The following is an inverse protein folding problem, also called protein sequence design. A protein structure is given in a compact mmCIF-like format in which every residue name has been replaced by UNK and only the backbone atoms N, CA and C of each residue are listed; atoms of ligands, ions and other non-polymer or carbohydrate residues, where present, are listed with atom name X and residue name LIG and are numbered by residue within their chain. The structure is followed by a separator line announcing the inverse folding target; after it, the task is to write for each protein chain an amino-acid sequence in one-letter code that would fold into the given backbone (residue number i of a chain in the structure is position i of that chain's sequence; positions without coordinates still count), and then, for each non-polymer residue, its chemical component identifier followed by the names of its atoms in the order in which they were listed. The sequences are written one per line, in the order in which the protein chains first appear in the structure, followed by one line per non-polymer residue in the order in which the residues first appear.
data_IF_887091193426
#
_entry.id   IF_887091193426
#
_cell.length_a   1.000
_cell.length_b   1.000
_cell.length_c   1.000
_cell.angle_alpha   90.00
_cell.angle_beta   90.00
_cell.angle_gamma   90.00
#
_symmetry.space_group_name_H-M   'P 1'
#
loop_
_entity.id
_entity.type
_entity.pdbx_description
1 polymer ?
#
# COMPACT_ATOMS: atom_id res chain seq x y z
N UNK A 1 -14.58 -3.41 -21.23
CA UNK A 1 -15.41 -2.46 -22.09
C UNK A 1 -15.01 -1.39 -20.80
N UNK A 2 -13.21 -0.30 -20.66
CA UNK A 2 -12.65 0.43 -19.65
C UNK A 2 -13.77 1.60 -19.94
N UNK A 3 -13.66 2.82 -19.44
CA UNK A 3 -14.43 3.92 -19.50
C UNK A 3 -13.50 4.81 -18.72
N UNK A 4 -13.35 6.17 -19.19
CA UNK A 4 -12.32 6.96 -18.77
C UNK A 4 -12.47 7.48 -17.34
N UNK A 5 -11.08 8.15 -16.92
CA UNK A 5 -10.93 8.35 -15.25
C UNK A 5 -11.60 9.48 -14.89
N UNK A 6 -11.55 9.15 -13.33
CA UNK A 6 -11.52 10.28 -12.66
C UNK A 6 -10.64 10.42 -11.49
N UNK A 7 -9.92 11.29 -11.68
CA UNK A 7 -8.77 11.46 -11.12
C UNK A 7 -7.52 10.99 -10.67
N UNK A 8 -6.64 11.61 -11.68
CA UNK A 8 -5.08 10.91 -11.60
C UNK A 8 -4.49 11.18 -10.04
N UNK A 9 -3.85 10.68 -8.98
CA UNK A 9 -3.38 11.13 -7.93
C UNK A 9 -1.61 10.41 -8.16
N UNK A 10 -0.58 11.48 -8.59
CA UNK A 10 0.42 11.28 -8.93
C UNK A 10 1.14 10.79 -7.99
N UNK A 11 2.23 10.06 -7.33
CA UNK A 11 3.24 10.05 -6.45
C UNK A 11 4.16 9.28 -7.22
N UNK A 12 5.60 10.27 -7.15
CA UNK A 12 6.63 10.20 -7.63
C UNK A 12 7.36 9.03 -8.47
N UNK A 13 7.47 7.87 -8.29
CA UNK A 13 7.60 6.27 -8.99
C UNK A 13 6.74 5.81 -9.60
N UNK A 14 4.95 6.16 -8.87
CA UNK A 14 4.17 5.13 -10.10
C UNK A 14 3.13 5.93 -10.31
N UNK A 15 3.11 5.46 -11.53
CA UNK A 15 1.56 6.05 -11.79
C UNK A 15 0.22 5.36 -11.42
N UNK A 16 -0.71 6.08 -11.10
CA UNK A 16 -2.12 5.33 -10.84
C UNK A 16 -2.59 5.27 -11.33
N UNK A 17 -3.51 5.04 -12.42
CA UNK A 17 -4.71 4.38 -13.31
C UNK A 17 -5.80 4.13 -11.95
N UNK A 18 -7.00 4.43 -12.74
CA UNK A 18 -8.20 4.09 -12.15
C UNK A 18 -9.31 3.81 -13.21
N UNK A 19 -9.52 2.74 -13.33
CA UNK A 19 -10.77 2.53 -14.26
C UNK A 19 -12.07 1.28 -13.99
N UNK A 20 -13.13 2.08 -13.86
CA UNK A 20 -14.09 0.58 -14.28
C UNK A 20 -13.93 -0.51 -15.11
N UNK A 21 -14.58 -1.27 -14.46
CA UNK A 21 -14.70 -2.70 -15.16
C UNK A 21 -15.40 -3.59 -14.64
N UNK A 22 -16.38 -4.08 -15.84
CA UNK A 22 -17.17 -5.22 -15.31
C UNK A 22 -16.58 -6.62 -16.32
N UNK A 23 -17.13 -7.10 -15.15
CA UNK A 23 -16.33 -8.83 -15.65
C UNK A 23 -17.65 -9.76 -15.70
N UNK A 24 -17.36 -10.64 -16.88
CA UNK A 24 -18.97 -11.13 -17.10
C UNK A 24 -18.65 -12.88 -16.17
N UNK A 25 -17.67 -12.64 -14.92
CA UNK A 25 -17.24 -14.26 -14.31
C UNK A 25 -18.13 -13.96 -13.36
N UNK A 26 -18.52 -12.95 -12.81
CA UNK A 26 -19.44 -12.70 -11.91
C UNK A 26 -21.25 -12.42 -12.26
N UNK A 27 -21.77 -13.47 -12.22
CA UNK A 27 -23.17 -13.30 -12.41
C UNK A 27 -24.33 -12.09 -12.09
N UNK A 28 -23.43 -11.20 -11.51
CA UNK A 28 -24.27 -9.78 -11.14
C UNK A 28 -23.27 -8.72 -11.75
N UNK A 29 -23.66 -7.99 -12.55
CA UNK A 29 -22.99 -6.83 -12.95
C UNK A 29 -22.13 -6.04 -12.18
N UNK A 30 -20.85 -6.09 -10.94
CA UNK A 30 -20.58 -5.55 -9.99
C UNK A 30 -19.42 -4.64 -11.06
N UNK A 31 -19.00 -3.43 -10.11
CA UNK A 31 -18.67 -2.62 -11.24
C UNK A 31 -16.95 -2.59 -10.09
N UNK A 32 -15.98 -3.16 -10.99
CA UNK A 32 -14.35 -3.11 -10.11
C UNK A 32 -13.28 -1.67 -10.67
N UNK A 33 -12.82 -1.54 -9.59
CA UNK A 33 -11.54 -0.68 -9.58
C UNK A 33 -10.30 -1.91 -10.38
N UNK A 34 -9.75 -0.98 -11.55
CA UNK A 34 -8.58 -1.41 -11.70
C UNK A 34 -7.66 -0.92 -11.73
N UNK A 35 -6.34 -1.02 -10.47
CA UNK A 35 -5.29 0.17 -10.37
C UNK A 35 -4.08 -0.82 -10.53
N UNK A 36 -3.31 0.08 -11.47
CA UNK A 36 -2.13 -0.08 -12.59
C UNK A 36 -0.93 0.41 -11.45
N UNK A 37 0.09 -0.43 -11.65
CA UNK A 37 1.04 0.08 -11.01
C UNK A 37 2.45 -0.09 -11.48
N UNK A 38 3.27 0.74 -11.58
CA UNK A 38 4.56 0.33 -12.92
C UNK A 38 5.73 1.00 -11.70
N UNK A 39 6.81 -0.07 -11.65
CA UNK A 39 7.91 0.09 -10.89
C UNK A 39 8.83 -0.32 -11.90
N UNK A 40 10.20 0.70 -11.20
CA UNK A 40 11.88 0.17 -11.97
C UNK A 40 12.43 0.21 -10.70
N UNK A 41 12.59 -1.43 -10.21
CA UNK A 41 13.82 -1.46 -9.26
C UNK A 41 15.27 -0.72 -9.32
N UNK A 42 15.95 -0.36 -10.26
CA UNK A 42 16.73 -0.05 -10.82
C UNK A 42 17.24 1.66 -10.23
N UNK A 43 15.83 2.11 -9.61
CA UNK A 43 16.01 3.42 -9.06
C UNK A 43 16.00 3.33 -7.83
N UNK A 44 15.76 2.35 -7.43
CA UNK A 44 15.56 2.38 -5.64
C UNK A 44 16.76 1.21 -5.28
N UNK A 45 17.93 0.87 -6.06
CA UNK A 45 18.81 -0.05 -5.62
C UNK A 45 19.45 0.37 -4.33
N UNK A 46 19.40 1.69 -4.11
CA UNK A 46 19.95 2.42 -2.96
C UNK A 46 19.37 1.79 -1.67
N UNK A 47 17.99 1.74 -1.51
CA UNK A 47 16.99 1.28 -0.47
C UNK A 47 17.45 -0.25 -0.50
N UNK A 48 18.01 -0.79 -1.45
CA UNK A 48 17.45 -2.73 -1.39
C UNK A 48 19.01 -3.26 -1.50
N UNK A 49 20.05 -2.49 -1.80
CA UNK A 49 21.37 -3.19 -1.97
C UNK A 49 22.40 -3.33 -0.90
N UNK A 50 22.04 -3.17 -0.17
CA UNK A 50 22.75 -2.76 1.15
C UNK A 50 22.09 -4.20 2.14
N UNK A 51 20.47 -3.88 2.03
CA UNK A 51 20.12 -4.75 2.97
C UNK A 51 19.89 -6.51 2.29
N UNK A 52 20.15 -6.60 0.67
CA UNK A 52 20.18 -7.88 0.26
C UNK A 52 21.07 -8.78 -0.35
N UNK A 53 22.18 -7.40 -0.42
CA UNK A 53 23.44 -7.42 -1.22
C UNK A 53 22.90 -6.99 -2.25
N UNK A 54 24.56 -6.26 -3.30
CA UNK A 54 24.05 -5.76 -4.56
C UNK A 54 24.38 -6.37 -5.69
N UNK A 55 24.63 -8.05 -5.49
CA UNK A 55 24.30 -9.03 -6.46
C UNK A 55 22.98 -9.89 -5.95
N UNK A 56 21.67 -8.87 -5.75
CA UNK A 56 20.76 -9.88 -5.18
C UNK A 56 19.98 -9.61 -6.97
N UNK A 57 19.35 -10.43 -7.12
CA UNK A 57 18.39 -10.52 -8.47
C UNK A 57 17.60 -9.69 -8.94
N UNK A 58 17.23 -9.11 -9.16
CA UNK A 58 16.26 -7.97 -9.16
C UNK A 58 15.04 -8.38 -8.90
N UNK A 59 14.86 -9.61 -9.46
CA UNK A 59 13.23 -10.25 -9.35
C UNK A 59 13.40 -10.63 -7.89
N UNK A 60 14.35 -10.88 -6.95
CA UNK A 60 14.27 -10.85 -5.46
C UNK A 60 13.86 -9.58 -4.90
N UNK A 61 14.67 -8.51 -5.58
CA UNK A 61 14.76 -7.48 -4.80
C UNK A 61 13.35 -6.46 -5.10
N UNK A 62 12.82 -6.60 -6.13
CA UNK A 62 11.23 -6.47 -6.18
C UNK A 62 10.46 -6.62 -5.78
N UNK A 63 10.56 -8.43 -5.61
CA UNK A 63 9.36 -8.70 -4.55
C UNK A 63 9.15 -8.25 -3.09
N UNK A 64 10.27 -7.81 -2.77
CA UNK A 64 10.34 -6.82 -1.72
C UNK A 64 9.33 -5.26 -1.74
N UNK A 65 10.18 -4.62 -2.73
CA UNK A 65 10.25 -3.46 -3.12
C UNK A 65 9.01 -2.52 -4.24
N UNK A 66 8.46 -4.03 -5.21
CA UNK A 66 7.40 -3.56 -6.01
C UNK A 66 6.24 -3.29 -5.60
N UNK A 67 5.33 -2.57 -5.88
CA UNK A 67 4.17 -2.14 -5.01
C UNK A 67 3.15 -2.88 -5.57
N UNK A 68 2.67 -3.73 -6.79
CA UNK A 68 2.36 -4.35 -7.30
C UNK A 68 2.73 -5.85 -6.23
N UNK A 69 3.19 -6.25 -6.06
CA UNK A 69 3.77 -7.21 -4.88
C UNK A 69 3.63 -7.02 -3.38
N UNK A 70 4.10 -6.27 -3.08
CA UNK A 70 3.80 -5.48 -1.84
C UNK A 70 1.80 -5.74 -1.95
N UNK A 71 1.21 -4.68 -2.18
CA UNK A 71 -0.33 -5.20 -2.17
C UNK A 71 -0.79 -6.28 -2.27
N UNK A 72 -0.24 -7.34 -3.70
CA UNK A 72 -0.37 -8.63 -3.51
C UNK A 72 -0.27 -9.77 -2.11
N UNK A 73 1.07 -9.63 -1.51
CA UNK A 73 1.23 -10.03 -0.22
C UNK A 73 0.58 -9.72 0.81
N UNK A 74 -0.31 -8.40 1.11
CA UNK A 74 -0.77 -7.89 1.35
C UNK A 74 -2.48 -8.35 1.43
N UNK A 75 -2.73 -8.63 0.38
CA UNK A 75 -4.30 -8.97 0.11
C UNK A 75 -4.73 -10.96 0.41
N UNK A 76 -3.21 -11.10 0.22
CA UNK A 76 -3.09 -12.58 0.36
C UNK A 76 -2.88 -13.08 1.60
N UNK A 77 -2.32 -12.11 2.44
CA UNK A 77 -2.47 -12.46 4.05
C UNK A 77 -3.73 -12.50 5.12
N UNK A 78 -4.27 -11.21 4.52
CA UNK A 78 -6.04 -10.28 4.53
C UNK A 78 -6.69 -11.96 4.51
N UNK A 79 -6.68 -12.15 3.18
CA UNK A 79 -7.44 -13.39 3.01
C UNK A 79 -7.02 -15.10 3.60
N UNK A 80 -6.09 -15.53 3.84
CA UNK A 80 -5.41 -16.49 4.57
C UNK A 80 -5.93 -16.12 6.63
N UNK A 81 -6.13 -15.28 6.47
CA UNK A 81 -6.58 -14.44 8.07
C UNK A 81 -7.98 -15.12 7.78
N UNK A 82 -8.03 -15.72 9.39
CA UNK A 82 -9.61 -16.28 9.72
C UNK A 82 -10.43 -15.77 11.00
N UNK A 83 -9.88 -14.37 11.30
CA UNK A 83 -10.46 -13.13 11.79
C UNK A 83 -11.18 -12.21 10.62
N UNK A 84 -12.70 -11.80 11.47
CA UNK A 84 -13.65 -10.97 10.51
C UNK A 84 -12.87 -9.12 10.35
N UNK A 85 -12.06 -9.18 11.56
CA UNK A 85 -11.78 -7.61 11.61
C UNK A 85 -10.56 -7.10 10.53
N UNK A 86 -9.49 -8.10 10.03
CA UNK A 86 -8.51 -7.64 9.41
C UNK A 86 -9.17 -7.83 7.80
N UNK A 87 -10.53 -8.74 7.94
CA UNK A 87 -10.96 -8.19 6.37
C UNK A 87 -11.94 -7.08 6.45
N UNK A 88 -12.11 -6.55 7.43
CA UNK A 88 -13.11 -5.34 7.82
C UNK A 88 -12.36 -3.92 7.70
N UNK A 89 -10.87 -4.09 7.05
CA UNK A 89 -9.78 -2.94 7.26
C UNK A 89 -9.53 -2.51 6.03
N UNK A 90 -10.00 -3.71 4.39
CA UNK A 90 -9.23 -3.42 3.54
C UNK A 90 -10.89 -3.68 2.62
N UNK A 91 -10.70 -2.93 1.36
CA UNK A 91 -11.52 -2.84 0.50
C UNK A 91 -11.44 -4.49 -0.38
N UNK A 92 -12.60 -4.82 -0.95
CA UNK A 92 -12.45 -6.36 -1.20
C UNK A 92 -11.42 -6.16 -2.42
N UNK A 93 -10.55 -7.23 -2.46
CA UNK A 93 -9.61 -8.12 -4.10
C UNK A 93 -10.03 -9.09 -3.99
N UNK A 94 -10.26 -8.91 -5.78
CA UNK A 94 -10.57 -9.81 -6.54
C UNK A 94 -9.41 -10.74 -7.17
N UNK A 95 -8.20 -10.03 -6.96
CA UNK A 95 -7.07 -10.39 -7.27
C UNK A 95 -6.06 -9.74 -8.17
N UNK A 96 -6.03 -10.35 -9.72
CA UNK A 96 -5.14 -9.25 -10.59
C UNK A 96 -5.66 -9.91 -12.12
N UNK A 97 -5.22 -8.78 -12.66
CA UNK A 97 -4.99 -9.22 -14.37
C UNK A 97 -4.11 -8.50 -15.05
N UNK A 98 -3.80 -9.17 -16.44
CA UNK A 98 -2.90 -8.42 -17.22
C UNK A 98 -3.31 -8.07 -18.49
N UNK A 99 -3.16 -6.72 -18.99
CA UNK A 99 -3.88 -6.83 -19.57
C UNK A 99 -3.40 -7.55 -21.09
N UNK A 100 -4.08 -7.62 -22.16
CA UNK A 100 -3.94 -7.68 -23.43
C UNK A 100 -3.65 -6.50 -24.31
N UNK A 101 -2.93 -7.19 -25.09
CA UNK A 101 -2.56 -6.18 -26.37
C UNK A 101 -3.36 -4.96 -26.67
N UNK A 102 -4.56 -5.36 -27.31
CA UNK A 102 -5.61 -4.52 -27.34
C UNK A 102 -5.99 -3.70 -26.15
N UNK A 103 -6.20 -4.32 -24.97
CA UNK A 103 -6.93 -3.32 -24.15
C UNK A 103 -5.84 -2.29 -23.66
N UNK A 104 -4.34 -2.42 -24.19
CA UNK A 104 -3.64 -1.82 -23.71
C UNK A 104 -3.12 -0.62 -25.07
N UNK A 105 -3.32 -1.19 -26.00
CA UNK A 105 -3.69 -0.27 -27.03
C UNK A 105 -4.70 1.05 -26.97
N UNK A 106 -5.42 0.28 -26.37
CA UNK A 106 -7.12 1.27 -25.92
C UNK A 106 -6.87 2.55 -25.27
N UNK A 107 -6.20 1.92 -24.18
CA UNK A 107 -5.97 2.98 -23.05
C UNK A 107 -4.60 3.87 -23.47
N UNK A 108 -3.49 3.43 -23.72
CA UNK A 108 -2.58 4.29 -24.99
C UNK A 108 -3.54 5.32 -25.65
N UNK A 109 -4.65 4.92 -26.44
CA UNK A 109 -5.07 5.78 -27.39
C UNK A 109 -5.95 6.95 -26.39
N UNK A 110 -5.84 6.70 -25.34
CA UNK A 110 -6.60 7.54 -24.52
C UNK A 110 -5.76 8.45 -23.59
N UNK A 111 -4.37 8.30 -23.84
CA UNK A 111 -3.71 9.13 -23.12
C UNK A 111 -2.98 8.59 -21.94
N UNK A 112 -2.64 7.31 -21.74
CA UNK A 112 -2.48 6.39 -20.63
C UNK A 112 -1.18 6.09 -20.82
N UNK A 113 -0.23 6.91 -20.22
CA UNK A 113 0.90 6.69 -20.42
C UNK A 113 1.58 5.53 -19.23
N UNK A 114 1.76 4.24 -19.51
CA UNK A 114 2.49 2.83 -19.44
C UNK A 114 3.72 3.18 -18.86
N UNK A 115 4.65 4.52 -18.73
CA UNK A 115 6.09 4.89 -18.50
C UNK A 115 6.97 4.06 -19.35
N UNK A 116 8.42 4.19 -18.77
CA UNK A 116 9.39 3.56 -19.61
C UNK A 116 9.59 2.74 -17.81
N UNK A 117 9.87 1.61 -18.70
CA UNK A 117 9.74 0.14 -17.38
C UNK A 117 11.54 -0.37 -17.67
N UNK A 118 12.30 -0.74 -16.98
CA UNK A 118 13.22 -1.81 -17.59
C UNK A 118 13.19 -2.85 -18.04
N UNK A 119 12.90 -3.24 -19.41
CA UNK A 119 12.15 -4.33 -20.49
C UNK A 119 13.05 -5.70 -19.57
N UNK A 120 14.06 -5.56 -19.14
CA UNK A 120 14.89 -6.81 -18.51
C UNK A 120 14.04 -6.91 -17.73
N UNK A 121 13.74 -6.13 -16.31
CA UNK A 121 13.56 -6.58 -15.53
C UNK A 121 11.68 -7.39 -15.76
N UNK A 122 11.12 -6.50 -16.33
CA UNK A 122 9.65 -6.86 -16.90
C UNK A 122 9.62 -8.15 -17.60
N UNK A 123 10.44 -8.59 -18.35
CA UNK A 123 10.60 -9.90 -18.81
C UNK A 123 11.05 -11.09 -18.12
N UNK A 124 10.81 -10.65 -16.75
CA UNK A 124 11.16 -11.89 -15.70
C UNK A 124 10.29 -11.56 -14.78
N UNK A 125 9.42 -10.88 -15.14
CA UNK A 125 8.11 -10.91 -14.12
C UNK A 125 7.14 -11.64 -14.40
N UNK A 126 6.37 -12.26 -13.60
CA UNK A 126 4.96 -12.36 -13.57
C UNK A 126 4.11 -11.93 -14.47
N UNK A 127 3.88 -11.94 -15.75
CA UNK A 127 3.12 -11.88 -16.77
C UNK A 127 3.99 -10.88 -18.03
N UNK A 128 5.64 -10.99 -17.81
CA UNK A 128 6.55 -9.92 -18.69
C UNK A 128 6.19 -8.87 -18.87
N UNK A 129 6.09 -8.55 -20.38
CA UNK A 129 5.74 -7.37 -20.84
C UNK A 129 4.39 -6.40 -20.83
N UNK A 130 3.68 -7.60 -19.81
CA UNK A 130 2.20 -6.94 -19.85
C UNK A 130 1.76 -6.39 -19.05
N UNK A 131 1.19 -5.16 -18.70
CA UNK A 131 0.70 -4.61 -18.21
C UNK A 131 -0.25 -5.11 -17.05
N UNK A 132 0.08 -4.75 -15.61
CA UNK A 132 -0.76 -5.44 -14.51
C UNK A 132 -1.06 -4.35 -13.53
N UNK A 133 -2.73 -4.96 -13.56
CA UNK A 133 -3.26 -4.18 -12.48
C UNK A 133 -4.11 -5.19 -11.58
N UNK A 134 -4.40 -4.44 -10.29
CA UNK A 134 -4.96 -5.32 -9.28
C UNK A 134 -6.93 -4.90 -9.60
N UNK A 135 -7.50 -5.90 -9.42
CA UNK A 135 -8.78 -5.85 -9.03
C UNK A 135 -9.49 -5.31 -7.83
N UNK A 136 -10.31 -4.50 -7.69
CA UNK A 136 -10.77 -3.95 -6.39
C UNK A 136 -12.30 -3.79 -6.28
N UNK A 137 -13.17 -3.90 -5.47
CA UNK A 137 -14.58 -3.17 -4.96
C UNK A 137 -13.97 -2.05 -5.29
N UNK A 138 -15.43 -1.15 -5.58
CA UNK A 138 -15.04 0.48 -5.55
C UNK A 138 -16.15 0.81 -4.62
N UNK A 139 -15.50 1.56 -3.40
CA UNK A 139 -15.62 2.45 -2.49
C UNK A 139 -16.32 3.63 -2.76
N UNK A 140 -17.25 4.17 -2.07
CA UNK A 140 -17.53 5.73 -2.22
C UNK A 140 -16.38 6.32 -1.65
N UNK A 141 -16.84 8.25 -2.37
CA UNK A 141 -15.94 8.78 -1.96
C UNK A 141 -15.62 9.13 -0.77
N UNK A 142 -16.07 8.80 0.26
CA UNK A 142 -16.51 8.83 1.69
C UNK A 142 -15.06 8.42 2.43
N UNK A 143 -14.29 9.16 2.91
CA UNK A 143 -13.26 8.11 3.73
C UNK A 143 -14.04 7.17 4.65
N UNK A 144 -15.31 7.33 5.15
CA UNK A 144 -15.68 6.86 6.39
C UNK A 144 -14.84 6.98 7.79
N UNK A 145 -13.77 7.74 7.63
CA UNK A 145 -12.76 8.04 9.26
C UNK A 145 -13.91 9.02 9.17
N UNK A 146 -14.31 9.05 10.57
CA UNK A 146 -15.13 9.86 11.45
C UNK A 146 -15.12 10.41 12.99
N UNK A 147 -15.17 11.14 13.95
CA UNK A 147 -15.38 10.81 15.24
C UNK A 147 -15.48 9.45 16.21
N UNK A 148 -16.70 8.92 15.31
CA UNK A 148 -17.58 7.65 15.97
C UNK A 148 -16.61 6.43 15.57
N UNK A 149 -16.22 6.56 14.46
CA UNK A 149 -15.80 5.41 13.63
C UNK A 149 -14.42 5.14 13.61
N UNK A 150 -13.08 6.22 14.40
CA UNK A 150 -12.09 6.31 14.05
C UNK A 150 -11.33 5.44 15.39
N UNK A 151 -12.11 5.34 16.09
CA UNK A 151 -11.50 4.09 17.39
C UNK A 151 -11.82 2.86 16.89
N UNK A 152 -12.44 2.48 16.47
CA UNK A 152 -12.83 1.19 15.45
C UNK A 152 -11.95 0.82 14.38
N UNK A 153 -11.85 1.78 13.69
CA UNK A 153 -10.54 1.75 12.31
C UNK A 153 -8.73 1.27 12.84
N UNK A 154 -8.96 2.25 13.99
CA UNK A 154 -7.66 1.70 14.83
C UNK A 154 -7.62 1.05 15.26
N UNK A 155 -9.00 0.14 15.88
CA UNK A 155 -8.41 -1.34 16.46
C UNK A 155 -8.05 -2.11 14.97
N UNK A 156 -8.87 -1.69 13.95
CA UNK A 156 -8.24 -2.61 12.61
C UNK A 156 -6.87 -2.58 12.60
N UNK A 157 -6.56 -1.45 12.49
CA UNK A 157 -5.12 -1.19 11.69
C UNK A 157 -4.06 -1.77 12.91
N UNK A 158 -4.40 -1.66 13.94
CA UNK A 158 -3.33 -2.11 15.11
C UNK A 158 -3.63 -4.18 15.03
N UNK A 159 -5.01 -4.72 14.67
CA UNK A 159 -5.33 -6.01 14.23
C UNK A 159 -4.74 -6.40 13.00
N UNK A 160 -4.23 -5.61 11.90
CA UNK A 160 -3.75 -5.44 10.99
C UNK A 160 -2.18 -5.65 11.18
N UNK A 161 -1.62 -5.19 11.87
CA UNK A 161 0.20 -4.93 12.51
C UNK A 161 0.48 -6.17 13.33
N UNK A 162 -0.58 -6.33 14.12
CA UNK A 162 -0.43 -7.96 14.84
C UNK A 162 -0.85 -9.31 13.66
N UNK A 163 -1.20 -9.20 12.40
CA UNK A 163 -1.03 -9.92 11.31
C UNK A 163 -0.23 -10.11 10.64
N UNK A 164 1.32 -9.26 11.22
CA UNK A 164 2.38 -8.46 10.14
C UNK A 164 2.28 -7.72 9.11
N UNK A 165 1.22 -7.36 8.82
CA UNK A 165 0.94 -6.29 7.96
C UNK A 165 1.28 -4.82 8.22
N UNK A 166 2.13 -4.43 7.81
CA UNK A 166 2.39 -2.53 7.88
C UNK A 166 1.94 -1.87 6.76
N UNK A 167 1.15 -1.33 6.71
CA UNK A 167 0.33 -0.58 5.61
C UNK A 167 1.55 0.56 4.80
N UNK A 168 2.13 1.32 6.09
CA UNK A 168 3.12 2.03 5.67
C UNK A 168 2.86 3.20 4.74
N UNK A 169 1.69 3.48 4.43
CA UNK A 169 0.59 4.76 4.05
C UNK A 169 -0.30 5.29 4.10
N UNK A 170 -1.00 5.13 5.84
CA UNK A 170 -2.05 5.43 6.44
C UNK A 170 -2.11 6.94 6.36
N UNK A 171 -3.22 7.42 5.32
CA UNK A 171 -3.64 8.82 5.48
C UNK A 171 -5.33 9.05 4.86
N UNK A 172 -6.07 9.73 5.10
CA UNK A 172 -7.11 10.10 4.91
C UNK A 172 -7.61 9.37 3.23
N UNK A 173 -6.78 10.24 2.08
CA UNK A 173 -7.21 9.95 1.08
C UNK A 173 -7.17 8.67 0.32
N UNK A 174 -6.26 7.57 1.15
CA UNK A 174 -6.14 6.04 1.70
C UNK A 174 -7.50 5.32 1.94
N UNK A 175 -8.15 5.85 2.73
CA UNK A 175 -9.34 5.67 2.98
C UNK A 175 -11.13 5.72 2.12
N UNK A 176 -12.16 4.35 1.95
CA UNK A 176 -13.16 4.62 1.51
C UNK A 176 -14.28 3.48 2.29
N UNK A 177 -15.13 4.35 2.71
CA UNK A 177 -15.86 3.66 3.49
C UNK A 177 -15.44 3.15 5.07
N UNK A 178 -14.11 3.76 5.51
CA UNK A 178 -13.93 3.30 6.57
C UNK A 178 -12.60 1.99 6.36
N UNK A 179 -12.49 1.55 4.90
CA UNK A 179 -11.59 0.66 4.53
C UNK A 179 -10.76 1.32 3.95
N UNK A 180 -9.00 0.88 4.06
CA UNK A 180 -8.10 1.10 3.19
C UNK A 180 -8.47 0.65 1.59
N UNK A 181 -7.40 1.33 0.76
CA UNK A 181 -7.85 1.22 -0.80
C UNK A 181 -6.63 0.49 -1.04
N UNK A 182 -5.56 1.19 -0.49
CA UNK A 182 -4.51 1.10 -1.15
C UNK A 182 -3.11 0.39 -0.26
N UNK A 183 -2.52 -0.46 -0.84
CA UNK A 183 -1.20 -1.36 0.09
C UNK A 183 0.22 -1.49 -0.45
N UNK A 184 0.05 -0.80 -1.76
CA UNK A 184 1.57 -0.46 -2.66
C UNK A 184 2.67 -0.30 -1.77
N UNK A 185 2.47 0.40 -0.86
CA UNK A 185 3.69 0.70 -0.10
C UNK A 185 3.89 -0.29 1.04
N UNK A 186 2.63 -1.47 1.05
CA UNK A 186 2.78 -2.15 2.47
C UNK A 186 3.98 -3.46 3.06
N UNK A 187 4.22 -3.74 3.74
CA UNK A 187 5.28 -4.51 4.07
C UNK A 187 4.78 -5.80 4.74
N UNK A 188 4.70 -6.79 4.38
CA UNK A 188 4.04 -8.05 5.22
C UNK A 188 4.87 -8.97 5.25
N UNK A 189 5.02 -9.30 6.35
CA UNK A 189 5.99 -10.49 6.90
C UNK A 189 5.56 -12.11 6.06
N UNK A 190 6.90 -12.39 5.95
CA UNK A 190 8.01 -12.12 6.15
C UNK A 190 8.59 -11.24 5.06
N UNK A 191 9.25 -10.25 5.81
CA UNK A 191 10.01 -9.41 4.64
C UNK A 191 11.26 -9.16 5.26
N UNK A 192 11.94 -9.10 3.91
CA UNK A 192 13.57 -9.37 4.21
C UNK A 192 14.52 -8.18 4.71
N UNK A 193 13.41 -7.03 4.43
CA UNK A 193 13.97 -5.54 4.41
C UNK A 193 13.83 -5.07 5.35
N UNK A 194 12.74 -5.87 5.94
CA UNK A 194 12.12 -5.47 7.99
C UNK A 194 13.08 -6.15 8.56
N UNK A 195 13.51 -7.50 8.16
CA UNK A 195 14.28 -8.56 8.59
C UNK A 195 16.13 -7.68 8.96
N UNK A 196 16.42 -6.92 7.95
CA UNK A 196 17.72 -6.77 7.72
C UNK A 196 18.10 -5.31 8.73
N UNK A 197 16.49 -4.67 9.08
CA UNK A 197 16.55 -2.95 9.98
C UNK A 197 17.55 -3.38 11.23
N UNK A 198 17.82 -2.64 12.13
CA UNK A 198 18.54 -2.68 13.14
C UNK A 198 16.99 -2.83 13.69
N UNK A 199 17.02 -3.60 14.98
CA UNK A 199 15.82 -4.24 15.97
C UNK A 199 14.90 -2.36 16.40
N UNK A 200 15.37 -1.31 16.77
CA UNK A 200 14.60 -0.43 16.77
C UNK A 200 13.62 0.12 15.60
N UNK A 201 14.40 0.40 14.37
CA UNK A 201 13.90 1.20 13.36
C UNK A 201 13.12 -0.07 12.75
N UNK A 202 13.39 -1.75 12.94
CA UNK A 202 12.16 -2.59 12.66
C UNK A 202 11.01 -2.33 13.44
N UNK A 203 11.31 -2.12 14.44
CA UNK A 203 10.14 -1.58 15.21
C UNK A 203 9.06 -0.19 15.27
N UNK A 204 10.04 0.44 15.27
CA UNK A 204 9.41 2.10 14.30
C UNK A 204 8.67 1.89 13.24
N UNK A 205 9.04 1.33 12.00
CA UNK A 205 7.90 0.68 10.92
C UNK A 205 6.95 0.46 11.54
N UNK A 206 6.71 -0.92 12.53
CA UNK A 206 6.13 -1.74 12.72
C UNK A 206 4.88 -1.13 13.49
N UNK A 207 5.27 -0.22 13.91
CA UNK A 207 4.15 0.89 14.87
C UNK A 207 3.94 2.24 14.09
N UNK A 208 4.51 2.57 12.80
CA UNK A 208 4.32 3.49 11.96
C UNK A 208 2.62 3.50 11.58
N UNK A 209 2.32 2.78 10.96
CA UNK A 209 1.05 2.84 10.94
C UNK A 209 -0.03 3.26 11.93
N UNK A 210 0.23 2.80 13.02
CA UNK A 210 -0.80 4.12 14.78
C UNK A 210 -0.08 5.22 14.72
N UNK A 211 1.00 5.48 14.48
CA UNK A 211 1.47 7.03 14.53
C UNK A 211 1.00 8.16 13.65
N UNK A 212 1.02 7.12 12.40
CA UNK A 212 0.59 8.03 11.08
C UNK A 212 -1.22 8.01 11.13
N UNK A 213 -2.12 7.13 11.24
CA UNK A 213 -3.41 7.16 11.95
C UNK A 213 -3.65 7.89 13.14
N UNK A 214 -2.95 8.12 14.35
CA UNK A 214 -3.51 9.28 14.98
C UNK A 214 -2.73 10.82 14.80
N UNK A 215 -1.46 11.10 14.04
CA UNK A 215 -1.64 11.97 12.91
C UNK A 215 -2.32 12.26 11.98
N UNK A 216 -3.05 12.01 11.22
CA UNK A 216 -4.26 11.73 10.32
C UNK A 216 -5.82 12.33 11.09
N UNK A 217 -6.00 11.52 12.34
CA UNK A 217 -6.79 11.84 13.07
C UNK A 217 -6.51 13.26 13.49
N UNK A 218 -5.51 13.74 13.88
CA UNK A 218 -5.19 15.23 14.02
C UNK A 218 -5.21 16.31 13.17
N UNK A 219 -4.92 15.87 12.18
CA UNK A 219 -4.87 16.62 11.04
C UNK A 219 -6.33 17.21 10.54
N UNK A 220 -6.95 16.07 10.61
CA UNK A 220 -8.27 15.89 10.08
C UNK A 220 -9.49 16.49 11.12
N UNK A 221 -8.93 16.99 12.25
CA UNK A 221 -9.36 17.48 13.24
C UNK A 221 -10.52 16.88 13.96
N UNK A 222 -10.52 15.01 13.87
CA UNK A 222 -11.42 14.32 14.07
C UNK A 222 -11.47 14.42 15.51
N UNK A 223 -11.96 14.89 16.66
CA UNK A 223 -12.31 14.52 17.85
C UNK A 223 -12.91 13.45 18.08
N UNK A 224 -11.82 12.60 18.75
CA UNK A 224 -11.91 11.21 19.45
C UNK A 224 -12.65 11.38 20.16
N UNK A 225 -13.66 10.61 21.31
CA UNK A 225 -14.16 10.81 22.83
C UNK A 225 -13.36 10.34 23.78
N UNK A 226 -12.01 10.84 23.98
CA UNK A 226 -10.90 11.06 25.00
C UNK A 226 -9.67 10.61 23.72
N UNK A 227 -8.45 11.00 24.16
CA UNK A 227 -7.29 10.85 23.28
C UNK A 227 -7.14 9.54 22.88
N UNK A 228 -7.08 8.96 21.41
CA UNK A 228 -6.89 7.84 21.30
C UNK A 228 -5.28 7.28 22.29
N UNK A 229 -5.81 6.90 23.12
CA UNK A 229 -4.58 6.91 23.87
C UNK A 229 -3.15 6.18 23.48
N UNK A 230 -2.39 7.42 24.26
CA UNK A 230 -0.93 7.05 23.95
C UNK A 230 -0.42 8.40 24.79
N UNK A 231 0.15 7.68 26.20
CA UNK A 231 1.26 8.58 26.49
C UNK A 231 2.46 8.01 25.61
N UNK A 232 2.73 9.22 24.80
CA UNK A 232 4.26 8.75 23.87
C UNK A 232 5.34 8.69 25.30
N UNK A 233 5.65 7.39 25.87
CA UNK A 233 7.12 7.43 26.47
C UNK A 233 8.37 7.49 25.79
N UNK A 234 8.54 8.40 25.77
CA UNK A 234 9.77 9.15 25.17
C UNK A 234 10.80 7.18 25.39
N UNK A 235 11.29 6.50 24.31
CA UNK A 235 12.14 5.19 23.82
C UNK A 235 12.92 5.67 24.78
N UNK A 236 13.79 6.98 24.72
CA UNK A 236 14.58 7.25 25.43
C UNK A 236 14.85 8.90 25.38
N UNK A 237 15.01 9.32 26.57
CA UNK A 237 14.90 10.48 26.91
C UNK A 237 17.18 10.84 26.48
N UNK A 238 17.00 11.69 25.78
CA UNK A 238 17.77 12.05 25.42
C UNK A 238 18.23 13.52 26.43
N UNK A 239 19.24 12.88 27.64
CA UNK A 239 19.55 14.20 27.64
C UNK A 239 21.20 14.83 27.53
N UNK A 240 20.42 16.32 26.35
CA UNK A 240 21.47 16.90 25.77
C UNK A 240 22.38 17.09 26.99
N UNK A 241 23.55 16.97 26.96
CA UNK A 241 24.77 17.18 27.89
C UNK A 241 24.63 18.62 27.71
N UNK A 242 24.65 19.41 28.64
CA UNK A 242 24.76 20.70 28.53
C UNK A 242 26.55 21.02 28.11
N UNK A 243 26.89 21.65 27.05
CA UNK A 243 28.20 22.34 26.88
C UNK A 243 28.63 23.27 27.92
N UNK A 244 29.65 22.76 29.16
CA UNK A 244 30.19 23.64 29.82
C UNK A 244 31.21 23.96 29.12
N UNK A 245 31.21 25.20 27.96
CA UNK A 245 32.16 26.37 27.79
C UNK A 245 33.43 26.31 28.82
N UNK A 246 34.62 25.90 28.59
CA UNK A 246 35.68 26.68 29.85
C UNK A 246 36.37 27.54 28.52
#
# INVERSE_FOLDING_TARGET
MFSAPGSAVANTQSKLYVFLTQFRLCSYGRLHICQFKFFDPTGDDHCWGPALGEDTPLATASYYTDPFYAECRAYGRIRAAKGTQLKAIAVPCHGYLFLRRKDKEELERHGIDFGHVNLAYQRSTIGGLRVRAIVKDIGSSNSGVTSTTARRILGRVVSMNKEGIYNMDIRIDNFRDGKLVDFGSSWTEPHALLDFCPPHAALERKMADRVMFEQMAEDEEIKTRGKLGMTVKALHDMTLRSHTVQ
#
